data_IF_879060414174
#
_entry.id   IF_879060414174
#
_cell.length_a   1.000
_cell.length_b   1.000
_cell.length_c   1.000
_cell.angle_alpha   90.00
_cell.angle_beta   90.00
_cell.angle_gamma   90.00
#
_symmetry.space_group_name_H-M   'P 1'
#
loop_
_entity.id
_entity.type
_entity.pdbx_description
1 polymer ?
#
# COMPACT_ATOMS: atom_id res chain seq x y z
N UNK A 1 -36.62 63.70 2.38
CA UNK A 1 -36.61 62.29 1.86
C UNK A 1 -35.81 62.45 0.50
N UNK A 2 -34.90 61.67 1.03
CA UNK A 2 -33.31 61.40 -0.33
C UNK A 2 -33.60 59.90 -0.86
N UNK A 3 -34.63 59.72 -1.60
CA UNK A 3 -34.40 58.29 -2.49
C UNK A 3 -32.94 58.09 -3.35
N UNK A 4 -32.13 58.05 -2.59
CA UNK A 4 -31.24 57.31 -3.35
C UNK A 4 -30.88 55.93 -4.72
N UNK A 5 -31.18 56.16 -6.11
CA UNK A 5 -31.71 54.90 -6.72
C UNK A 5 -29.87 54.48 -6.97
N UNK A 6 -29.37 54.28 -6.27
CA UNK A 6 -27.99 53.41 -6.61
C UNK A 6 -28.21 52.11 -7.91
N UNK A 7 -28.38 52.58 -9.08
CA UNK A 7 -28.45 52.43 -10.45
C UNK A 7 -26.88 51.58 -10.83
N UNK A 8 -27.11 50.63 -9.91
CA UNK A 8 -25.38 49.59 -9.99
C UNK A 8 -25.41 49.11 -11.55
N UNK A 9 -24.89 49.37 -12.27
CA UNK A 9 -24.18 49.21 -13.69
C UNK A 9 -23.45 47.83 -13.33
N UNK A 10 -24.42 46.82 -13.20
CA UNK A 10 -23.97 45.26 -13.17
C UNK A 10 -23.32 44.72 -14.55
N UNK A 11 -22.04 44.51 -14.62
CA UNK A 11 -22.07 44.44 -16.26
C UNK A 11 -22.67 43.07 -16.60
N UNK A 12 -22.21 43.06 -17.95
CA UNK A 12 -23.26 42.64 -18.81
C UNK A 12 -22.96 41.04 -18.02
N UNK A 13 -24.08 40.07 -17.67
CA UNK A 13 -24.29 38.50 -17.19
C UNK A 13 -23.65 37.55 -18.83
N UNK A 14 -22.35 36.79 -17.97
CA UNK A 14 -22.27 36.29 -19.05
C UNK A 14 -22.83 35.21 -19.57
N UNK A 15 -23.13 34.32 -18.76
CA UNK A 15 -23.92 33.16 -18.69
C UNK A 15 -25.73 33.22 -18.18
N UNK A 16 -26.20 32.82 -19.52
CA UNK A 16 -27.49 33.19 -19.33
C UNK A 16 -28.03 31.47 -19.69
N UNK A 17 -29.34 31.40 -19.69
CA UNK A 17 -29.99 30.29 -20.13
C UNK A 17 -29.46 28.61 -20.13
N UNK A 18 -28.59 28.50 -19.94
CA UNK A 18 -27.59 27.48 -18.83
C UNK A 18 -28.63 26.13 -18.73
N UNK A 19 -28.19 24.97 -19.58
CA UNK A 19 -28.67 23.85 -19.56
C UNK A 19 -27.60 22.80 -18.96
N UNK A 20 -28.24 22.08 -17.45
CA UNK A 20 -27.94 21.00 -16.90
C UNK A 20 -28.21 19.90 -16.70
N UNK A 21 -28.35 18.82 -16.60
CA UNK A 21 -28.62 17.46 -17.04
C UNK A 21 -30.73 17.26 -16.59
N UNK A 22 -30.43 18.41 -18.62
CA UNK A 22 -31.95 18.88 -18.68
C UNK A 22 -32.69 19.61 -18.13
N UNK A 23 -32.31 20.29 -17.42
CA UNK A 23 -33.09 21.10 -16.44
C UNK A 23 -32.03 22.57 -17.23
N UNK A 24 -32.90 23.50 -17.49
CA UNK A 24 -32.92 25.03 -17.99
C UNK A 24 -32.81 26.56 -16.94
N UNK A 25 -31.96 26.70 -16.83
CA UNK A 25 -31.78 27.94 -15.46
C UNK A 25 -31.33 28.78 -15.47
N UNK A 26 -31.92 29.94 -15.17
CA UNK A 26 -32.11 31.36 -15.10
C UNK A 26 -30.05 32.09 -15.14
N UNK A 27 -29.92 31.34 -14.53
CA UNK A 27 -28.94 32.35 -14.08
C UNK A 27 -27.96 31.16 -12.88
N UNK A 28 -26.30 31.23 -12.90
CA UNK A 28 -25.81 30.38 -12.18
C UNK A 28 -25.83 30.48 -10.83
N UNK A 29 -26.69 31.70 -10.09
CA UNK A 29 -27.06 31.79 -8.25
C UNK A 29 -28.54 30.60 -8.33
N UNK A 30 -29.35 30.31 -9.33
CA UNK A 30 -30.09 29.78 -9.40
C UNK A 30 -29.54 28.14 -9.59
N UNK A 31 -28.53 27.84 -10.45
CA UNK A 31 -28.09 26.40 -10.29
C UNK A 31 -26.92 26.41 -8.88
N UNK A 32 -26.57 27.50 -8.39
CA UNK A 32 -25.54 27.01 -6.96
C UNK A 32 -26.81 26.85 -6.11
N UNK A 33 -27.94 27.82 -6.04
CA UNK A 33 -29.04 27.05 -5.23
C UNK A 33 -29.89 25.68 -5.07
N UNK A 34 -30.03 25.46 -6.41
CA UNK A 34 -30.79 23.89 -6.74
C UNK A 34 -29.26 23.03 -6.15
N UNK A 35 -28.23 23.32 -6.58
CA UNK A 35 -27.51 22.35 -6.58
C UNK A 35 -26.95 21.95 -4.96
N UNK A 36 -26.85 22.96 -4.09
CA UNK A 36 -25.94 23.54 -3.14
C UNK A 36 -25.06 23.52 -2.73
N UNK A 37 -24.47 24.00 -4.32
CA UNK A 37 -22.95 24.92 -4.50
C UNK A 37 -22.93 26.05 -4.44
N UNK A 38 -21.47 26.39 -4.22
CA UNK A 38 -21.05 28.33 -4.39
C UNK A 38 -21.30 28.33 -5.80
N UNK A 39 -21.71 29.86 -6.36
CA UNK A 39 -21.41 30.20 -7.42
C UNK A 39 -20.56 29.96 -7.99
N UNK A 40 -19.47 30.48 -7.65
CA UNK A 40 -17.84 30.14 -8.16
C UNK A 40 -17.55 28.63 -8.67
N UNK A 41 -17.79 27.95 -7.84
CA UNK A 41 -17.95 26.40 -8.58
C UNK A 41 -18.43 26.11 -9.84
N UNK A 42 -20.21 26.76 -9.91
CA UNK A 42 -20.43 26.79 -11.07
C UNK A 42 -19.81 27.70 -12.37
N UNK A 43 -19.24 28.61 -11.66
CA UNK A 43 -18.02 29.51 -12.65
C UNK A 43 -17.20 28.52 -13.22
N UNK A 44 -16.47 28.30 -12.15
CA UNK A 44 -15.39 27.22 -12.65
C UNK A 44 -15.92 26.17 -13.62
N UNK A 45 -16.66 25.59 -13.21
CA UNK A 45 -16.87 24.23 -13.69
C UNK A 45 -17.44 24.87 -15.54
N UNK A 46 -18.58 25.62 -15.75
CA UNK A 46 -18.61 26.61 -16.75
C UNK A 46 -17.26 26.75 -17.69
N UNK A 47 -16.34 27.54 -17.27
CA UNK A 47 -15.49 27.52 -17.96
C UNK A 47 -14.36 26.61 -18.21
N UNK A 48 -14.61 25.50 -17.36
CA UNK A 48 -14.21 24.11 -18.22
C UNK A 48 -14.75 23.37 -18.59
N UNK A 49 -15.78 23.63 -19.25
CA UNK A 49 -16.80 22.63 -19.61
C UNK A 49 -17.13 20.97 -18.66
N UNK A 50 -17.53 21.30 -17.51
CA UNK A 50 -17.86 20.63 -16.71
C UNK A 50 -19.32 20.84 -15.83
N UNK A 51 -20.22 21.29 -16.81
CA UNK A 51 -21.40 21.83 -15.85
C UNK A 51 -22.00 20.24 -15.63
N UNK A 52 -22.02 19.26 -15.66
CA UNK A 52 -22.86 17.65 -15.40
C UNK A 52 -21.68 17.39 -14.61
N UNK A 53 -20.78 18.11 -13.62
CA UNK A 53 -20.13 17.82 -12.35
C UNK A 53 -20.99 18.69 -11.20
N UNK A 54 -21.70 19.56 -11.39
CA UNK A 54 -21.67 20.64 -10.36
C UNK A 54 -22.81 19.80 -9.44
N UNK A 55 -22.41 19.98 -7.98
CA UNK A 55 -23.28 19.54 -7.64
C UNK A 55 -23.33 17.74 -7.11
N UNK A 56 -22.65 16.99 -7.99
CA UNK A 56 -22.17 15.76 -7.40
C UNK A 56 -20.47 14.99 -6.54
N UNK A 57 -20.86 16.22 -5.15
CA UNK A 57 -19.41 15.93 -4.83
C UNK A 57 -17.81 15.85 -5.27
N UNK A 58 -17.01 15.62 -4.42
CA UNK A 58 -15.66 15.80 -5.03
C UNK A 58 -15.35 16.06 -6.44
N UNK A 59 -14.71 16.55 -6.87
CA UNK A 59 -13.91 16.92 -8.26
C UNK A 59 -13.11 16.05 -8.88
N UNK A 60 -13.26 14.63 -8.67
CA UNK A 60 -12.73 13.76 -9.19
C UNK A 60 -12.27 13.25 -10.14
N UNK A 61 -11.76 12.65 -11.17
CA UNK A 61 -11.72 11.74 -12.18
C UNK A 61 -12.79 11.07 -12.57
N UNK A 62 -13.57 11.06 -13.54
CA UNK A 62 -14.84 10.23 -13.92
C UNK A 62 -14.52 8.89 -13.61
N UNK A 63 -15.30 8.46 -13.12
CA UNK A 63 -14.83 6.68 -12.81
C UNK A 63 -14.46 5.73 -13.99
N UNK A 64 -13.46 5.12 -13.96
CA UNK A 64 -13.30 4.55 -15.15
C UNK A 64 -13.67 3.39 -15.02
N UNK A 65 -14.74 2.57 -16.52
CA UNK A 65 -14.96 1.21 -16.28
C UNK A 65 -13.68 0.66 -16.12
N UNK A 66 -14.12 -0.75 -15.14
CA UNK A 66 -12.46 -1.64 -15.19
C UNK A 66 -13.40 -3.05 -15.39
N UNK A 67 -12.71 -3.98 -16.18
CA UNK A 67 -12.77 -5.10 -16.70
C UNK A 67 -12.27 -6.03 -15.57
N UNK A 68 -12.85 -7.32 -14.59
CA UNK A 68 -11.64 -7.96 -14.14
C UNK A 68 -12.35 -9.36 -14.07
N UNK A 69 -12.09 -10.58 -14.53
CA UNK A 69 -12.48 -12.04 -14.96
C UNK A 69 -13.63 -11.61 -16.21
N UNK A 70 -13.54 -10.80 -17.02
CA UNK A 70 -14.21 -10.90 -18.11
C UNK A 70 -15.82 -9.91 -17.51
N UNK A 71 -15.92 -9.90 -16.55
CA UNK A 71 -16.95 -8.51 -16.02
C UNK A 71 -16.24 -6.92 -16.19
N UNK A 72 -17.31 -5.94 -16.57
CA UNK A 72 -17.38 -4.91 -16.72
C UNK A 72 -17.72 -4.20 -15.80
N UNK A 73 -17.37 -3.38 -14.73
CA UNK A 73 -17.85 -3.06 -13.25
C UNK A 73 -17.97 -1.09 -14.19
N UNK A 74 -18.73 -0.53 -13.57
CA UNK A 74 -18.44 1.12 -13.67
C UNK A 74 -17.89 1.75 -13.02
N UNK A 75 -17.40 1.41 -11.81
CA UNK A 75 -16.03 2.28 -11.33
C UNK A 75 -15.64 0.35 -10.44
N UNK A 76 -14.07 1.18 -9.93
CA UNK A 76 -13.18 0.77 -9.12
C UNK A 76 -13.89 0.32 -7.76
N UNK A 77 -14.33 1.21 -7.27
CA UNK A 77 -15.92 1.19 -5.87
C UNK A 77 -16.88 -0.47 -6.30
N UNK A 78 -17.08 -0.21 -7.71
CA UNK A 78 -18.48 -1.22 -7.43
C UNK A 78 -17.97 -2.68 -7.37
N UNK A 79 -16.76 -2.53 -8.11
CA UNK A 79 -15.82 -3.73 -8.43
C UNK A 79 -15.58 -4.33 -6.62
N UNK A 80 -15.03 -3.63 -6.14
CA UNK A 80 -14.70 -3.36 -5.04
C UNK A 80 -15.86 -4.40 -3.65
N UNK A 81 -16.97 -3.74 -3.84
CA UNK A 81 -17.97 -4.22 -3.16
C UNK A 81 -18.17 -5.45 -3.58
N UNK A 82 -18.21 -5.67 -5.09
CA UNK A 82 -18.72 -7.27 -5.81
C UNK A 82 -17.28 -8.02 -5.19
N UNK A 83 -16.21 -7.76 -4.88
CA UNK A 83 -15.34 -8.40 -4.83
C UNK A 83 -15.01 -8.66 -3.07
N UNK A 84 -15.60 -7.90 -2.38
CA UNK A 84 -15.29 -7.87 -1.06
C UNK A 84 -14.36 -7.63 -0.69
N UNK A 85 -13.59 -6.30 -1.38
CA UNK A 85 -11.97 -6.50 -1.34
C UNK A 85 -11.68 -4.51 -1.29
N UNK A 86 -10.55 -3.71 -0.75
CA UNK A 86 -10.56 -2.46 -0.94
C UNK A 86 -10.60 -1.82 -2.86
N UNK A 87 -11.21 -0.50 -2.98
CA UNK A 87 -10.75 -0.15 -4.11
C UNK A 87 -9.49 0.23 -4.67
N UNK A 88 -8.64 0.45 -3.60
CA UNK A 88 -7.32 0.65 -3.41
C UNK A 88 -6.86 -0.87 -4.25
N UNK A 89 -7.05 -1.72 -3.57
CA UNK A 89 -6.53 -3.36 -3.67
C UNK A 89 -6.77 -3.54 -5.53
N UNK A 90 -8.02 -2.90 -5.90
CA UNK A 90 -8.18 -3.24 -7.65
C UNK A 90 -7.55 -2.20 -8.25
N UNK A 91 -7.34 -1.10 -8.51
CA UNK A 91 -6.45 -0.08 -8.68
C UNK A 91 -5.23 -0.31 -8.68
N UNK A 92 -4.57 -1.21 -7.42
CA UNK A 92 -2.91 -1.80 -7.40
C UNK A 92 -3.46 -3.29 -8.35
N UNK A 93 -4.06 -3.87 -8.54
CA UNK A 93 -4.01 -5.24 -9.33
C UNK A 93 -4.41 -4.99 -10.68
N UNK A 94 -5.17 -3.84 -11.02
CA UNK A 94 -5.09 -3.12 -12.47
C UNK A 94 -3.59 -3.11 -13.10
N UNK A 95 -2.85 -1.55 -12.06
CA UNK A 95 -1.73 -1.20 -12.15
C UNK A 95 -0.81 -2.10 -12.29
N UNK A 96 -0.72 -3.33 -11.89
CA UNK A 96 0.12 -5.11 -11.87
C UNK A 96 -0.34 -5.76 -13.02
N UNK A 97 -1.25 -5.26 -13.56
CA UNK A 97 -1.62 -6.27 -14.75
C UNK A 97 -2.44 -7.80 -14.03
N UNK A 98 -2.84 -7.64 -13.12
CA UNK A 98 -3.35 -8.70 -12.00
C UNK A 98 -4.41 -8.74 -11.85
N UNK A 99 -5.50 -7.98 -12.38
CA UNK A 99 -6.82 -7.31 -12.64
C UNK A 99 -7.78 -8.97 -12.19
N UNK A 100 -7.23 -10.36 -13.00
CA UNK A 100 -7.96 -11.50 -12.42
C UNK A 100 -7.67 -12.26 -11.39
N UNK A 101 -7.02 -11.77 -10.88
CA UNK A 101 -6.22 -12.62 -9.21
C UNK A 101 -7.11 -11.94 -8.11
N UNK A 102 -7.81 -10.55 -8.84
CA UNK A 102 -8.81 -9.82 -7.56
C UNK A 102 -9.95 -10.62 -6.77
N UNK A 103 -9.53 -11.04 -5.35
CA UNK A 103 -10.39 -11.51 -4.35
C UNK A 103 -9.70 -12.87 -4.51
N UNK A 104 -8.96 -13.74 -4.89
CA UNK A 104 -8.39 -14.67 -4.80
C UNK A 104 -6.99 -14.65 -3.48
N UNK A 105 -7.22 -16.02 -2.80
CA UNK A 105 -6.35 -16.15 -2.01
C UNK A 105 -5.13 -16.16 -2.48
N UNK A 106 -3.75 -15.51 -1.66
CA UNK A 106 -2.84 -15.77 -2.13
C UNK A 106 -1.79 -16.59 -2.33
N UNK A 107 -1.37 -16.92 -3.49
CA UNK A 107 -1.30 -18.41 -4.13
C UNK A 107 0.45 -18.57 -4.64
N UNK A 108 0.75 -18.16 -3.26
CA UNK A 108 2.49 -18.02 -2.46
C UNK A 108 2.58 -18.63 -1.57
N UNK A 109 3.74 -18.54 -0.84
CA UNK A 109 4.35 -18.75 -0.10
C UNK A 109 4.60 -16.80 0.50
N UNK A 110 3.88 -16.28 1.52
CA UNK A 110 4.61 -14.86 1.65
C UNK A 110 5.97 -14.79 1.70
N UNK A 111 6.27 -14.25 0.46
CA UNK A 111 7.61 -13.96 0.19
C UNK A 111 8.46 -13.90 0.94
N UNK A 112 8.73 -13.49 2.38
CA UNK A 112 9.41 -12.80 2.97
C UNK A 112 10.38 -13.56 4.51
N UNK A 113 9.82 -15.36 4.61
CA UNK A 113 10.60 -16.25 5.51
C UNK A 113 11.99 -16.68 4.76
N UNK A 114 12.93 -15.30 4.61
CA UNK A 114 13.86 -16.23 4.52
C UNK A 114 14.50 -16.37 5.40
N UNK A 115 15.08 -17.29 5.50
CA UNK A 115 15.95 -18.70 6.70
C UNK A 115 17.18 -16.59 7.21
N UNK A 116 17.20 -16.73 8.36
CA UNK A 116 18.42 -16.01 9.24
C UNK A 116 19.33 -16.18 9.67
N UNK A 117 20.75 -15.87 9.40
CA UNK A 117 21.75 -16.33 9.95
C UNK A 117 22.39 -15.39 11.05
N UNK A 118 22.57 -15.97 12.38
CA UNK A 118 23.15 -15.02 13.23
C UNK A 118 24.26 -16.02 13.67
N UNK A 119 25.94 -15.62 13.35
CA UNK A 119 27.03 -16.31 13.58
C UNK A 119 26.53 -18.05 13.64
N UNK A 120 26.27 -18.88 14.40
CA UNK A 120 26.20 -19.93 14.40
C UNK A 120 24.89 -20.43 14.52
N UNK A 121 23.72 -19.69 14.53
CA UNK A 121 22.45 -19.75 14.74
C UNK A 121 21.89 -19.59 14.05
N UNK A 122 20.42 -20.32 13.07
CA UNK A 122 19.84 -20.55 12.18
C UNK A 122 18.85 -20.26 12.06
N UNK A 123 17.94 -19.35 11.94
CA UNK A 123 16.32 -19.06 11.97
C UNK A 123 15.33 -19.23 10.79
N UNK A 124 14.08 -19.54 10.67
CA UNK A 124 13.26 -19.60 10.04
C UNK A 124 13.14 -17.99 9.10
N UNK A 125 13.11 -17.41 10.01
CA UNK A 125 12.93 -15.70 9.93
C UNK A 125 13.44 -14.66 10.71
N UNK A 126 14.11 -12.96 10.29
CA UNK A 126 14.12 -12.36 11.33
C UNK A 126 12.90 -11.98 12.19
N UNK A 127 11.83 -12.12 12.37
CA UNK A 127 10.93 -12.29 13.47
C UNK A 127 10.89 -13.34 14.17
N UNK A 128 11.22 -14.67 13.94
CA UNK A 128 11.41 -15.40 14.62
C UNK A 128 12.35 -15.53 15.77
N UNK A 129 13.92 -15.07 15.32
CA UNK A 129 14.80 -14.47 15.30
C UNK A 129 14.75 -13.27 16.47
N UNK A 130 13.87 -12.32 16.33
CA UNK A 130 13.62 -11.42 17.16
C UNK A 130 12.81 -11.82 18.63
N UNK A 131 12.09 -13.02 18.45
CA UNK A 131 11.23 -13.77 19.51
C UNK A 131 12.40 -14.64 20.17
N UNK A 132 13.10 -15.10 19.61
CA UNK A 132 13.89 -16.37 20.33
C UNK A 132 15.12 -15.30 21.16
N UNK A 133 15.55 -14.67 20.74
CA UNK A 133 16.64 -13.41 21.34
C UNK A 133 15.93 -12.85 22.67
N UNK A 134 14.80 -12.88 22.60
CA UNK A 134 13.95 -12.15 23.63
C UNK A 134 14.00 -10.50 23.40
N UNK A 135 13.38 -10.09 22.21
CA UNK A 135 13.88 -8.48 21.71
C UNK A 135 12.42 -8.28 21.84
N UNK A 136 11.62 -7.17 22.78
CA UNK A 136 10.35 -6.41 22.86
C UNK A 136 9.55 -6.17 21.64
N UNK A 137 9.80 -6.24 20.67
CA UNK A 137 9.66 -5.71 19.38
C UNK A 137 9.89 -6.87 18.43
N UNK A 138 9.28 -7.44 17.96
CA UNK A 138 9.30 -8.35 17.05
C UNK A 138 9.73 -8.52 15.73
N UNK A 139 9.72 -7.19 15.17
CA UNK A 139 10.30 -6.25 13.61
C UNK A 139 11.51 -5.67 14.39
N UNK A 140 12.54 -6.35 15.34
CA UNK A 140 13.86 -5.09 16.25
C UNK A 140 14.30 -5.56 15.32
N UNK A 141 14.79 -6.86 15.05
CA UNK A 141 15.94 -7.22 13.69
C UNK A 141 16.06 -6.48 12.55
N UNK A 142 15.08 -6.77 12.39
CA UNK A 142 14.45 -5.82 10.50
C UNK A 142 14.83 -4.66 10.55
N UNK A 143 14.26 -3.99 11.55
CA UNK A 143 14.46 -2.61 11.53
C UNK A 143 16.36 -2.39 11.56
N UNK A 144 16.94 -2.85 12.40
CA UNK A 144 18.00 -2.45 12.95
C UNK A 144 19.42 -3.02 11.15
N UNK A 145 18.55 -4.15 10.07
CA UNK A 145 19.08 -4.53 9.41
C UNK A 145 18.74 -3.38 8.28
N UNK A 146 17.71 -2.82 8.69
CA UNK A 146 16.83 -2.15 7.28
C UNK A 146 17.83 -0.63 7.48
N UNK A 147 18.14 -0.09 8.85
CA UNK A 147 18.75 1.00 9.27
C UNK A 147 20.07 0.98 9.71
N UNK A 148 20.81 -0.13 9.31
CA UNK A 148 22.31 -0.39 9.17
C UNK A 148 22.86 -0.30 10.44
N UNK A 149 22.35 -0.16 11.71
CA UNK A 149 22.76 0.84 13.03
C UNK A 149 24.05 -0.03 13.76
N UNK A 150 25.27 0.16 13.73
CA UNK A 150 26.08 -0.62 14.49
C UNK A 150 25.85 -1.15 16.03
N UNK A 151 25.52 0.03 16.44
CA UNK A 151 24.65 -0.52 18.12
C UNK A 151 23.69 -1.48 18.57
N UNK A 152 22.73 -1.64 17.29
CA UNK A 152 21.96 -1.90 16.93
C UNK A 152 22.85 -3.40 16.44
N UNK A 153 23.17 -3.90 15.89
CA UNK A 153 24.18 -5.36 15.37
C UNK A 153 24.73 -5.74 16.22
N UNK A 154 25.82 -5.08 17.26
CA UNK A 154 26.21 -5.76 18.38
C UNK A 154 25.15 -6.28 19.50
N UNK A 155 23.98 -5.21 19.81
CA UNK A 155 23.34 -6.15 20.73
C UNK A 155 22.72 -7.19 20.72
N UNK A 156 22.21 -7.13 19.25
CA UNK A 156 22.12 -8.69 18.19
C UNK A 156 22.82 -9.66 18.65
N UNK A 157 24.08 -9.20 18.33
CA UNK A 157 25.04 -10.03 18.24
C UNK A 157 25.29 -10.75 20.17
N UNK A 158 25.26 -9.76 21.10
CA UNK A 158 25.19 -9.56 22.15
C UNK A 158 24.15 -10.92 22.95
N UNK A 159 23.07 -10.62 22.14
CA UNK A 159 21.82 -11.48 22.69
C UNK A 159 21.94 -12.83 21.97
N UNK A 160 22.45 -13.22 20.87
CA UNK A 160 22.69 -14.06 19.77
C UNK A 160 23.31 -15.37 20.98
N UNK A 161 24.86 -14.63 21.49
CA UNK A 161 25.47 -14.93 21.99
C UNK A 161 24.85 -15.74 23.57
N UNK A 162 24.13 -15.31 24.53
CA UNK A 162 23.53 -15.48 25.01
C UNK A 162 22.21 -16.36 25.04
N UNK A 163 21.53 -16.43 24.05
CA UNK A 163 20.76 -17.88 23.75
C UNK A 163 21.73 -19.04 23.18
N UNK A 164 23.09 -18.46 22.15
CA UNK A 164 23.70 -19.92 22.23
C UNK A 164 23.99 -20.66 23.33
N UNK A 165 24.64 -19.89 24.60
CA UNK A 165 25.10 -20.53 25.40
C UNK A 165 23.61 -21.24 26.08
N UNK A 166 22.82 -20.72 26.04
CA UNK A 166 21.38 -21.03 27.16
C UNK A 166 21.46 -22.52 26.21
N UNK A 167 21.12 -22.68 24.71
CA UNK A 167 21.48 -23.56 24.42
C UNK A 167 21.84 -25.05 24.80
N UNK A 168 23.23 -24.43 24.27
CA UNK A 168 24.66 -25.58 25.55
C UNK A 168 24.59 -26.00 26.60
N UNK A 169 23.82 -25.20 27.47
CA UNK A 169 23.54 -25.29 28.91
C UNK A 169 22.39 -26.49 29.07
N UNK A 170 21.28 -26.37 28.20
CA UNK A 170 19.75 -26.93 28.04
C UNK A 170 20.28 -28.37 27.21
N UNK A 171 21.36 -28.30 26.05
CA UNK A 171 21.70 -29.91 25.52
C UNK A 171 23.07 -30.17 25.70
N UNK A 172 23.79 -30.25 26.61
CA UNK A 172 25.09 -30.84 27.25
C UNK A 172 25.49 -31.97 26.39
N UNK A 173 24.54 -32.68 25.69
CA UNK A 173 25.50 -34.13 25.17
C UNK A 173 25.20 -33.85 24.15
N UNK A 174 25.34 -32.72 23.09
CA UNK A 174 25.56 -32.70 21.96
C UNK A 174 27.35 -31.84 21.39
N UNK A 175 28.04 -31.99 22.59
CA UNK A 175 29.23 -31.38 22.76
C UNK A 175 30.29 -31.90 22.54
N UNK A 176 29.70 -32.92 21.83
CA UNK A 176 30.96 -33.66 21.16
C UNK A 176 31.21 -33.69 19.77
N UNK A 177 32.62 -32.59 19.48
CA UNK A 177 33.21 -32.65 17.69
C UNK A 177 33.62 -33.89 17.43
N UNK A 178 32.56 -34.21 16.54
CA UNK A 178 33.26 -35.47 15.91
C UNK A 178 34.29 -35.38 15.15
N UNK A 179 35.25 -35.91 15.75
CA UNK A 179 36.70 -35.64 14.92
C UNK A 179 36.38 -36.42 13.27
N UNK A 180 35.85 -35.45 12.62
CA UNK A 180 35.83 -36.14 11.40
C UNK A 180 37.53 -36.68 10.92
N UNK A 181 37.62 -37.86 11.10
CA UNK A 181 38.75 -38.73 10.59
C UNK A 181 39.97 -37.80 9.78
N UNK A 182 40.85 -37.80 9.68
CA UNK A 182 42.09 -37.50 9.11
C UNK A 182 41.82 -38.52 8.34
N UNK A 183 41.49 -38.29 6.53
CA UNK A 183 40.94 -38.82 5.80
C UNK A 183 42.92 -38.84 5.16
N UNK A 184 43.54 -39.26 5.63
CA UNK A 184 44.66 -39.18 4.77
C UNK A 184 44.89 -40.23 4.25
N UNK A 185 44.36 -39.70 2.64
CA UNK A 185 44.47 -40.56 1.40
C UNK A 185 45.57 -40.79 1.23
N UNK A 186 46.25 -42.22 0.94
CA UNK A 186 47.37 -42.62 1.19
C UNK A 186 47.61 -42.00 -0.78
N UNK A 187 48.54 -41.70 -0.67
CA UNK A 187 49.61 -42.02 -1.98
C UNK A 187 49.47 -42.98 -2.98
N UNK A 188 48.30 -43.62 -3.94
CA UNK A 188 48.70 -44.63 -4.88
C UNK A 188 49.44 -44.36 -5.92
N UNK A 189 50.61 -44.00 -5.86
CA UNK A 189 51.78 -44.16 -7.48
C UNK A 189 50.74 -45.21 -8.33
N UNK A 190 51.33 -44.29 -9.60
CA UNK A 190 51.14 -44.86 -10.69
C UNK A 190 52.39 -44.36 -11.79
N UNK A 191 53.08 -45.48 -12.10
CA UNK A 191 53.93 -45.10 -12.73
C UNK A 191 54.88 -46.71 -13.59
N UNK A 192 55.27 -46.64 -14.23
CA UNK A 192 55.60 -46.27 -15.52
C UNK A 192 54.31 -46.03 -16.41
#
# INVERSE_FOLDING_TARGET
MIRTSLGAAMGKRVYKDITIDGVTYANAEAIAKAKGVTVDAVHKALQRGTEHRIGNGHGGVEPMPVRIRGQVFSDAEAAAKHFGITANGIRQAIRCGREDRVGLAPTGPTANARAFKIGTLTFQSMREASIALGFKTDTYIAKVMRKGSARGKQRILAAAMKYAERLQAENPSVSRPQKNGLNTGVAGGCAP
#
